data_IF_071937605260
#
_entry.id   IF_071937605260
#
_cell.length_a   1.000
_cell.length_b   1.000
_cell.length_c   1.000
_cell.angle_alpha   90.00
_cell.angle_beta   90.00
_cell.angle_gamma   90.00
#
_symmetry.space_group_name_H-M   'P 1'
#
loop_
_entity.id
_entity.type
_entity.pdbx_description
1 polymer ?
#
# COMPACT_ATOMS: atom_id res chain seq x y z
N UNK A 1 8.16 22.11 6.30
CA UNK A 1 8.14 21.45 7.74
C UNK A 1 8.23 19.80 7.53
N UNK A 2 9.28 19.42 8.28
CA UNK A 2 9.82 18.63 8.11
C UNK A 2 9.19 17.01 7.95
N UNK A 3 8.61 16.44 6.71
CA UNK A 3 8.97 15.02 6.87
C UNK A 3 9.05 14.46 8.14
N UNK A 4 8.53 13.55 8.58
CA UNK A 4 9.18 12.61 9.69
C UNK A 4 9.96 11.75 9.27
N UNK A 5 11.39 11.73 10.28
CA UNK A 5 12.51 11.20 9.42
C UNK A 5 12.13 9.29 9.37
N UNK A 6 12.34 8.70 8.59
CA UNK A 6 12.53 7.18 8.72
C UNK A 6 12.71 6.48 10.05
N UNK A 7 13.36 6.95 11.09
CA UNK A 7 13.40 6.59 12.38
C UNK A 7 12.46 7.23 13.06
N UNK A 8 11.74 8.45 13.23
CA UNK A 8 10.53 8.72 13.84
C UNK A 8 9.11 7.85 13.06
N UNK A 9 9.34 7.74 12.05
CA UNK A 9 8.09 6.32 11.74
C UNK A 9 8.13 5.21 12.08
N UNK A 10 9.32 4.86 12.14
CA UNK A 10 9.65 3.60 12.70
C UNK A 10 8.78 3.44 14.18
N UNK A 11 9.62 4.97 14.64
CA UNK A 11 9.27 4.55 16.21
C UNK A 11 8.02 4.75 16.65
N UNK A 12 7.02 5.31 15.59
CA UNK A 12 5.82 6.00 15.86
C UNK A 12 4.95 4.26 15.68
N UNK A 13 5.32 3.57 14.54
CA UNK A 13 4.82 2.67 13.86
C UNK A 13 4.57 1.29 15.12
N UNK A 14 6.10 1.19 14.96
CA UNK A 14 6.90 -0.19 16.70
C UNK A 14 5.70 0.31 17.61
N UNK A 15 5.65 1.55 18.09
CA UNK A 15 5.13 1.38 19.50
C UNK A 15 3.58 1.36 19.79
N UNK A 16 2.89 1.54 18.38
CA UNK A 16 1.73 1.71 18.13
C UNK A 16 1.28 0.75 17.39
N UNK A 17 1.62 -0.42 16.65
CA UNK A 17 1.55 -1.55 16.22
C UNK A 17 0.30 -2.75 16.77
N UNK A 18 0.30 -2.73 18.30
CA UNK A 18 -0.32 -3.70 18.87
C UNK A 18 -1.70 -2.96 18.58
N UNK A 19 -2.14 -1.90 18.65
CA UNK A 19 -3.21 -0.49 18.75
C UNK A 19 -3.64 -0.26 17.74
N UNK A 20 -2.60 -0.25 16.44
CA UNK A 20 -2.77 0.20 15.15
C UNK A 20 -4.35 -1.19 14.48
N UNK A 21 -4.06 -2.36 14.54
CA UNK A 21 -5.09 -3.00 13.95
C UNK A 21 -6.48 -3.38 14.70
N UNK A 22 -6.28 -2.88 16.06
CA UNK A 22 -7.75 -2.40 17.00
C UNK A 22 -8.39 -1.11 16.17
N UNK A 23 -7.37 0.09 15.95
CA UNK A 23 -8.02 1.55 15.42
C UNK A 23 -8.15 1.02 13.97
N UNK A 24 -7.67 0.60 13.39
CA UNK A 24 -8.01 0.54 11.93
C UNK A 24 -9.03 -0.37 11.94
N UNK A 25 -9.22 -1.78 12.92
CA UNK A 25 -10.56 -2.63 12.90
C UNK A 25 -11.85 -1.67 13.37
N UNK A 26 -12.09 -0.62 13.75
CA UNK A 26 -12.98 0.49 13.64
C UNK A 26 -13.78 1.21 12.15
N UNK A 27 -12.27 1.11 11.51
CA UNK A 27 -13.17 0.99 10.17
C UNK A 27 -13.47 -0.28 9.16
N UNK A 28 -13.45 -1.26 9.85
CA UNK A 28 -14.27 -2.44 8.89
C UNK A 28 -15.41 -2.55 8.31
N UNK A 29 -16.03 -1.64 9.31
CA UNK A 29 -17.34 -1.30 8.62
C UNK A 29 -17.46 -0.45 7.69
N UNK A 30 -16.39 0.41 7.52
CA UNK A 30 -15.95 1.53 6.33
C UNK A 30 -16.25 0.75 4.77
N UNK A 31 -15.36 -0.68 4.85
CA UNK A 31 -15.74 -1.36 3.77
C UNK A 31 -14.03 -1.55 3.20
N UNK A 32 -13.16 -1.32 4.20
CA UNK A 32 -11.44 -1.25 3.76
C UNK A 32 -11.50 -2.92 3.18
N UNK A 33 -11.97 -3.58 3.90
CA UNK A 33 -11.66 -5.28 3.26
C UNK A 33 -12.34 -5.21 1.82
N UNK A 34 -13.16 -4.46 1.57
CA UNK A 34 -13.99 -5.30 0.47
C UNK A 34 -12.84 -4.58 -0.59
N UNK A 35 -12.66 -3.10 -0.52
CA UNK A 35 -11.88 -1.99 -1.65
C UNK A 35 -10.31 -3.08 -1.94
N UNK A 36 -9.94 -3.63 -0.76
CA UNK A 36 -8.90 -4.42 -0.94
C UNK A 36 -8.82 -5.43 -1.12
N UNK A 37 -9.65 -6.20 -1.18
CA UNK A 37 -10.07 -7.26 -2.07
C UNK A 37 -10.42 -7.03 -3.43
N UNK A 38 -11.26 -6.15 -3.77
CA UNK A 38 -11.43 -5.45 -5.10
C UNK A 38 -10.23 -5.31 -6.13
N UNK A 39 -9.50 -4.52 -5.21
CA UNK A 39 -8.18 -3.99 -5.93
C UNK A 39 -7.41 -5.04 -5.74
N UNK A 40 -7.22 -6.05 -5.24
CA UNK A 40 -6.33 -7.57 -5.29
C UNK A 40 -6.87 -8.07 -6.60
N UNK A 41 -8.30 -8.26 -6.45
CA UNK A 41 -8.83 -9.04 -7.96
C UNK A 41 -8.25 -8.46 -9.32
N UNK A 42 -8.33 -6.86 -10.09
CA UNK A 42 -7.88 -6.56 -10.45
C UNK A 42 -6.29 -6.51 -11.19
N UNK A 43 -5.49 -6.82 -10.17
CA UNK A 43 -4.20 -7.66 -10.34
C UNK A 43 -4.23 -8.71 -11.33
N UNK A 44 -5.67 -9.29 -11.32
CA UNK A 44 -5.41 -10.64 -12.60
C UNK A 44 -4.17 -11.73 -12.30
N UNK A 45 -4.43 -11.71 -10.45
CA UNK A 45 -3.15 -13.01 -10.34
C UNK A 45 -3.37 -14.03 -10.84
N UNK A 46 -2.36 -14.75 -11.40
CA UNK A 46 -2.30 -16.43 -11.57
C UNK A 46 -1.85 -17.29 -10.12
N UNK A 47 -1.73 -18.53 -10.49
CA UNK A 47 -1.23 -19.44 -9.05
C UNK A 47 0.11 -19.28 -9.77
N UNK A 48 1.14 -19.34 -9.07
CA UNK A 48 2.58 -19.19 -9.42
C UNK A 48 3.50 -17.87 -9.12
N UNK A 49 2.29 -16.93 -8.97
CA UNK A 49 2.92 -15.15 -9.52
C UNK A 49 3.53 -15.02 -8.18
N UNK A 50 4.49 -14.08 -8.45
CA UNK A 50 5.10 -13.67 -6.83
C UNK A 50 4.59 -12.23 -6.76
N UNK A 51 3.87 -11.28 -6.21
CA UNK A 51 3.66 -10.28 -5.38
C UNK A 51 4.20 -9.59 -4.11
N UNK A 52 4.58 -8.26 -4.47
CA UNK A 52 5.25 -7.75 -3.62
C UNK A 52 4.15 -6.34 -3.02
N UNK A 53 4.16 -6.47 -1.78
CA UNK A 53 3.48 -5.53 -1.02
C UNK A 53 4.31 -4.38 -0.51
N UNK A 54 4.16 -3.39 -1.48
CA UNK A 54 5.23 -2.03 0.00
C UNK A 54 4.14 -1.82 0.64
N UNK A 55 5.20 -1.09 1.64
CA UNK A 55 4.62 -0.56 2.86
C UNK A 55 3.31 -1.24 3.70
N UNK A 56 3.40 -2.69 3.39
CA UNK A 56 2.91 -3.58 4.00
C UNK A 56 1.97 -3.20 5.06
N UNK A 57 2.46 -2.91 6.44
CA UNK A 57 2.23 -2.60 7.22
C UNK A 57 1.49 -4.05 8.13
N UNK A 58 0.66 -4.00 8.95
CA UNK A 58 0.46 -5.43 9.65
C UNK A 58 -0.10 -6.44 8.32
N UNK A 59 0.37 -6.13 6.85
CA UNK A 59 -0.15 -7.82 6.26
C UNK A 59 -1.59 -7.87 5.88
N UNK A 60 -2.70 -6.36 6.11
CA UNK A 60 -3.69 -6.06 5.65
C UNK A 60 -4.70 -7.09 4.09
N UNK A 61 -3.21 -6.88 3.14
CA UNK A 61 -3.90 -7.21 1.82
C UNK A 61 -3.28 -8.66 2.25
N UNK A 62 -2.63 -9.48 3.15
CA UNK A 62 -1.94 -10.60 2.56
C UNK A 62 -2.61 -11.90 2.48
N UNK A 63 -4.20 -12.07 2.87
CA UNK A 63 -5.03 -13.59 2.59
C UNK A 63 -5.82 -13.12 1.51
N UNK A 64 -5.80 -11.91 0.73
CA UNK A 64 -6.41 -12.05 -0.43
C UNK A 64 -5.53 -12.21 -1.72
N UNK A 65 -4.28 -11.73 -1.55
CA UNK A 65 -2.58 -12.18 -2.23
C UNK A 65 -2.85 -13.63 -2.23
N UNK A 66 -2.69 -14.09 -1.07
CA UNK A 66 -2.03 -15.79 -0.94
C UNK A 66 -3.62 -16.74 -1.81
N UNK A 67 -4.52 -16.08 -1.44
CA UNK A 67 -5.61 -16.31 -2.55
C UNK A 67 -5.71 -16.83 -3.23
N UNK A 68 -5.32 -15.92 -4.28
CA UNK A 68 -4.99 -15.43 -5.79
C UNK A 68 -3.44 -16.24 -6.29
N UNK A 69 -2.47 -16.16 -5.79
CA UNK A 69 -1.49 -16.30 -6.21
C UNK A 69 -1.10 -18.03 -5.64
N UNK A 70 -2.08 -18.79 -4.39
CA UNK A 70 -2.04 -20.28 -4.24
C UNK A 70 -0.77 -20.25 -3.54
N UNK A 71 -0.44 -21.95 -3.08
CA UNK A 71 0.86 -21.92 -2.19
C UNK A 71 1.61 -22.17 -3.49
N UNK A 72 1.98 -22.16 -4.81
CA UNK A 72 3.15 -22.47 -5.42
C UNK A 72 3.33 -20.83 -5.85
N UNK A 73 2.93 -20.23 -5.53
CA UNK A 73 3.47 -18.43 -5.60
C UNK A 73 3.35 -18.43 -4.22
N UNK A 74 4.05 -16.87 -4.29
CA UNK A 74 4.88 -15.91 -3.36
C UNK A 74 4.54 -14.42 -2.90
N UNK A 75 4.32 -14.13 -1.85
CA UNK A 75 4.05 -12.93 -1.17
C UNK A 75 5.17 -12.40 -0.62
N UNK A 76 5.25 -11.30 -0.95
CA UNK A 76 6.61 -10.54 0.05
C UNK A 76 6.11 -9.13 0.55
N UNK A 77 6.18 -9.07 1.70
CA UNK A 77 5.86 -7.52 2.67
C UNK A 77 6.97 -7.18 3.04
N UNK A 78 6.70 -5.76 2.41
CA UNK A 78 7.95 -5.25 2.60
C UNK A 78 7.30 -3.73 2.93
N UNK A 79 8.25 -3.79 4.90
CA UNK A 79 7.88 -2.62 5.43
C UNK A 79 9.07 -2.15 5.97
N UNK A 80 9.15 -0.94 6.63
CA UNK A 80 10.27 -0.73 7.31
C UNK A 80 9.90 -0.99 8.69
N UNK A 81 8.98 -0.60 9.02
CA UNK A 81 8.83 -0.92 11.05
C UNK A 81 8.89 -2.54 11.10
N UNK A 82 9.63 -3.14 12.07
CA UNK A 82 9.94 -4.47 12.37
C UNK A 82 8.47 -4.50 12.91
N UNK A 83 8.60 -3.83 13.72
CA UNK A 83 6.76 -3.98 14.77
C UNK A 83 5.86 -4.72 13.63
N UNK A 84 5.71 -3.66 12.69
CA UNK A 84 4.62 -4.23 11.70
C UNK A 84 4.56 -5.68 11.15
N UNK A 85 5.39 -5.59 10.62
CA UNK A 85 6.15 -6.68 9.94
C UNK A 85 5.79 -7.71 10.90
N UNK A 86 5.91 -8.19 12.61
CA UNK A 86 6.06 -9.25 13.44
C UNK A 86 4.35 -9.55 13.55
N UNK A 87 3.46 -8.64 13.26
CA UNK A 87 1.62 -8.49 12.98
C UNK A 87 1.57 -9.12 11.94
N UNK A 88 2.26 -8.32 10.48
CA UNK A 88 2.37 -9.37 9.39
C UNK A 88 2.63 -10.97 9.68
N UNK A 89 3.60 -11.27 10.17
CA UNK A 89 3.92 -12.68 10.74
C UNK A 89 3.05 -13.51 11.41
N UNK A 90 2.58 -12.68 12.37
CA UNK A 90 1.64 -13.51 13.35
C UNK A 90 0.09 -13.75 12.48
N UNK A 91 -0.06 -12.70 11.25
CA UNK A 91 -1.45 -12.71 10.57
C UNK A 91 -0.76 -14.03 9.52
N UNK A 92 0.19 -14.49 9.20
CA UNK A 92 0.44 -15.09 8.21
C UNK A 92 0.78 -16.80 9.27
N UNK A 93 0.76 -16.72 10.44
CA UNK A 93 1.04 -18.55 11.07
C UNK A 93 -0.64 -18.46 11.24
N UNK A 94 -1.66 -17.55 11.44
CA UNK A 94 -2.96 -17.61 11.71
C UNK A 94 -3.79 -18.27 10.38
N UNK A 95 -3.38 -18.04 9.07
CA UNK A 95 -3.86 -18.08 7.52
C UNK A 95 -2.69 -19.50 7.45
N UNK A 96 -1.63 -19.87 8.07
CA UNK A 96 -1.01 -21.19 7.89
C UNK A 96 -0.26 -21.41 6.77
N UNK A 97 -0.07 -19.44 6.27
CA UNK A 97 0.88 -19.20 4.90
C UNK A 97 2.46 -19.55 5.16
N UNK A 98 2.94 -20.89 4.02
CA UNK A 98 4.62 -20.95 4.16
C UNK A 98 5.22 -20.05 2.87
N UNK A 99 4.50 -19.20 2.21
CA UNK A 99 4.58 -18.80 0.68
C UNK A 99 5.15 -17.59 1.01
N UNK A 100 5.05 -16.98 2.74
CA UNK A 100 5.01 -15.39 2.69
C UNK A 100 6.73 -15.12 3.18
N UNK A 101 7.26 -14.27 2.52
CA UNK A 101 8.52 -13.28 2.80
C UNK A 101 8.01 -11.86 3.58
N UNK A 102 9.33 -11.72 4.27
CA UNK A 102 8.90 -10.07 5.42
C UNK A 102 10.37 -9.47 5.45
N UNK A 103 10.34 -8.62 4.42
CA UNK A 103 11.53 -7.93 4.65
C UNK A 103 11.74 -6.49 4.60
N UNK A 104 12.06 -6.19 6.01
CA UNK A 104 12.59 -4.90 6.62
C UNK A 104 13.48 -3.74 5.75
N UNK A 105 12.66 -2.80 4.84
CA UNK A 105 13.83 -2.24 4.14
C UNK A 105 12.87 -0.90 4.09
N UNK A 106 13.30 -0.40 4.12
CA UNK A 106 13.00 1.23 3.08
C UNK A 106 12.81 0.98 2.15
N UNK A 107 11.60 1.17 0.94
CA UNK A 107 11.02 0.87 0.10
C UNK A 107 11.83 1.99 -1.31
N UNK A 108 12.25 2.58 -0.19
CA UNK A 108 13.20 3.40 -1.17
C UNK A 108 14.37 2.40 -1.90
N UNK A 109 15.29 2.18 -1.11
CA UNK A 109 16.01 0.97 -0.98
C UNK A 109 15.71 -0.17 -1.76
N UNK A 110 14.46 -0.78 -1.59
CA UNK A 110 13.74 -2.12 -1.97
C UNK A 110 14.27 -2.54 -3.15
N UNK A 111 15.13 -3.55 -3.25
CA UNK A 111 14.92 -4.49 -4.88
C UNK A 111 14.20 -5.31 -5.19
N UNK A 112 13.94 -4.79 -6.26
CA UNK A 112 12.67 -5.75 -6.86
C UNK A 112 13.35 -6.98 -7.47
N UNK A 113 13.30 -8.29 -6.98
CA UNK A 113 13.15 -9.31 -7.44
C UNK A 113 13.05 -9.74 -9.40
N UNK A 114 13.77 -9.88 -9.97
CA UNK A 114 13.49 -10.49 -11.21
C UNK A 114 12.02 -11.15 -11.40
N UNK A 115 11.63 -11.80 -10.78
CA UNK A 115 10.35 -12.93 -10.90
C UNK A 115 9.26 -12.10 -10.09
N UNK A 116 9.15 -10.88 -10.10
CA UNK A 116 8.12 -10.00 -9.56
C UNK A 116 7.34 -10.01 -10.55
N UNK A 117 6.37 -10.64 -10.54
CA UNK A 117 4.63 -10.63 -11.40
C UNK A 117 3.44 -9.34 -10.87
N UNK A 118 3.56 -9.12 -9.88
CA UNK A 118 2.47 -8.06 -9.46
C UNK A 118 3.41 -6.40 -8.39
N UNK A 119 2.71 -5.23 -8.24
CA UNK A 119 3.10 -4.77 -7.44
C UNK A 119 1.50 -4.19 -6.67
N UNK A 120 1.66 -4.24 -5.20
CA UNK A 120 0.30 -3.38 -4.51
C UNK A 120 0.95 -2.52 -3.01
N UNK A 121 0.34 -1.70 -3.27
CA UNK A 121 0.57 -0.63 -2.13
C UNK A 121 -1.09 -0.09 -1.50
N UNK A 122 -0.74 -0.09 -0.24
CA UNK A 122 -2.76 0.24 0.16
C UNK A 122 -2.38 1.24 1.41
N UNK A 123 -2.61 2.44 1.02
CA UNK A 123 -2.63 3.50 2.11
C UNK A 123 -0.85 3.59 2.74
N UNK A 124 -0.10 3.55 2.23
CA UNK A 124 1.50 4.44 2.52
C UNK A 124 1.95 4.75 1.85
N UNK A 125 2.01 4.43 0.46
CA UNK A 125 2.89 4.96 -0.43
C UNK A 125 2.80 6.38 -0.80
N UNK A 126 1.92 6.56 -0.35
CA UNK A 126 2.04 8.37 0.03
C UNK A 126 3.11 9.24 1.18
N UNK A 127 3.57 8.42 1.93
CA UNK A 127 4.23 8.74 2.75
C UNK A 127 6.08 9.30 2.44
N UNK A 128 6.67 7.78 1.70
CA UNK A 128 8.07 8.01 1.47
C UNK A 128 7.95 9.42 0.23
N UNK A 129 9.18 10.38 0.45
CA UNK A 129 9.02 11.13 -0.26
C UNK A 129 9.05 11.30 -1.51
N UNK A 130 9.80 10.36 -1.87
CA UNK A 130 10.68 9.58 -3.15
C UNK A 130 9.70 8.71 -3.54
N UNK A 131 8.49 8.95 -3.60
CA UNK A 131 7.05 7.42 -4.04
C UNK A 131 7.18 7.98 -5.84
N UNK A 132 7.63 8.58 -6.35
CA UNK A 132 7.56 8.51 -7.45
C UNK A 132 9.01 7.59 -8.15
N UNK A 133 10.24 7.70 -7.63
CA UNK A 133 11.21 7.19 -8.22
C UNK A 133 10.82 5.31 -7.46
N UNK A 134 9.96 5.57 -6.17
CA UNK A 134 9.85 4.09 -6.09
C UNK A 134 8.56 3.26 -7.07
N UNK A 135 7.85 3.94 -7.58
CA UNK A 135 6.96 3.66 -8.79
C UNK A 135 7.48 3.17 -9.64
N UNK A 136 8.00 4.16 -10.35
CA UNK A 136 9.55 4.01 -11.33
C UNK A 136 9.87 2.53 -11.20
N UNK A 137 10.74 2.27 -9.99
CA UNK A 137 11.62 1.31 -10.01
C UNK A 137 11.02 -0.17 -9.88
N UNK A 138 9.55 0.17 -9.46
CA UNK A 138 8.03 -1.15 -9.18
C UNK A 138 8.07 -1.38 -10.65
N UNK A 139 7.56 -0.44 -11.65
CA UNK A 139 6.94 -0.43 -12.61
C UNK A 139 8.12 -1.32 -14.00
N UNK A 140 9.68 -0.40 -13.59
CA UNK A 140 10.63 -1.44 -14.38
C UNK A 140 11.04 -3.23 -14.24
N UNK A 141 10.37 -3.43 -13.25
CA UNK A 141 10.92 -4.97 -12.33
C UNK A 141 9.50 -5.66 -12.93
N UNK A 142 8.29 -5.00 -13.40
CA UNK A 142 7.23 -5.66 -13.89
C UNK A 142 7.23 -6.15 -15.24
N UNK A 143 7.39 -7.10 -15.22
CA UNK A 143 7.63 -8.31 -16.65
C UNK A 143 6.06 -7.24 -17.46
N UNK A 144 6.15 -7.60 -19.54
CA UNK A 144 4.71 -7.05 -19.80
C UNK A 144 3.63 -7.81 -19.88
N UNK A 145 2.66 -6.93 -19.20
CA UNK A 145 1.11 -7.40 -18.53
C UNK A 145 0.81 -7.59 -17.67
N UNK A 146 2.46 -7.46 -16.88
CA UNK A 146 2.50 -7.28 -15.28
C UNK A 146 1.62 -6.25 -14.87
N UNK A 147 1.12 -5.96 -13.52
CA UNK A 147 0.27 -5.55 -12.97
C UNK A 147 0.85 -4.54 -12.04
N UNK A 148 0.40 -3.38 -11.39
CA UNK A 148 0.33 -2.48 -10.52
C UNK A 148 -0.85 -1.90 -9.98
N UNK A 149 -0.81 -2.10 -8.82
CA UNK A 149 -1.96 -1.50 -7.75
C UNK A 149 -2.25 -0.63 -6.70
N UNK A 150 -2.89 0.64 -6.44
CA UNK A 150 -2.40 1.75 -5.69
C UNK A 150 -3.80 1.99 -4.94
N UNK A 151 -4.09 1.91 -3.82
CA UNK A 151 -5.09 2.42 -3.17
C UNK A 151 -4.71 3.74 -1.33
N UNK A 152 -4.86 4.91 -1.93
CA UNK A 152 -4.46 5.93 -1.07
C UNK A 152 -5.44 6.61 -0.54
N UNK A 153 -4.85 7.39 0.40
CA UNK A 153 -5.78 8.72 0.59
C UNK A 153 -5.47 9.83 -0.19
N UNK A 154 -6.47 10.66 -0.13
CA UNK A 154 -5.82 11.89 -0.83
C UNK A 154 -6.62 13.44 -0.55
N UNK A 155 -6.55 14.52 -0.50
CA UNK A 155 -7.40 15.66 -0.24
C UNK A 155 -8.23 16.03 -1.09
N UNK A 156 -9.51 16.10 -0.91
CA UNK A 156 -10.48 16.23 -1.86
C UNK A 156 -10.49 17.54 -2.73
N UNK A 157 -10.12 17.74 -4.06
CA UNK A 157 -9.85 19.06 -4.74
C UNK A 157 -11.04 20.33 -4.22
N UNK A 158 -12.31 19.22 -4.29
CA UNK A 158 -13.46 20.03 -4.59
C UNK A 158 -13.80 20.68 -3.06
N UNK A 159 -13.45 20.40 -2.16
CA UNK A 159 -13.97 20.60 -0.40
C UNK A 159 -13.40 21.82 0.05
N UNK A 160 -14.36 22.65 0.49
CA UNK A 160 -13.38 23.90 1.05
C UNK A 160 -12.90 23.56 2.02
N UNK A 161 -11.89 24.89 2.32
CA UNK A 161 -10.27 24.67 3.40
C UNK A 161 -11.15 23.77 4.82
N UNK A 162 -11.92 24.87 5.01
CA UNK A 162 -12.15 24.48 6.64
C UNK A 162 -12.70 23.05 6.49
N UNK A 163 -13.39 22.24 5.76
CA UNK A 163 -13.54 21.11 6.09
C UNK A 163 -12.24 20.12 6.25
N UNK A 164 -11.23 20.50 4.98
CA UNK A 164 -10.34 19.96 4.94
C UNK A 164 -9.72 19.92 5.92
N UNK A 165 -9.27 21.23 7.06
CA UNK A 165 -8.46 21.08 8.18
C UNK A 165 -9.29 20.35 9.16
N UNK A 166 -10.70 20.44 9.22
CA UNK A 166 -11.21 19.29 10.44
C UNK A 166 -10.88 17.99 10.07
N UNK A 167 -10.89 17.92 8.71
CA UNK A 167 -10.26 16.06 8.42
C UNK A 167 -8.78 16.03 8.68
N UNK A 168 -8.03 17.12 8.68
CA UNK A 168 -6.59 16.81 9.00
C UNK A 168 -6.39 16.54 10.38
N UNK A 169 -7.05 17.62 10.91
CA UNK A 169 -7.48 17.66 12.63
C UNK A 169 -7.77 15.97 12.98
N UNK A 170 -8.95 15.94 12.71
CA UNK A 170 -9.35 14.41 13.18
C UNK A 170 -8.69 13.16 13.04
N UNK A 171 -8.24 13.07 11.96
CA UNK A 171 -6.76 12.32 11.09
C UNK A 171 -5.33 12.06 11.37
N UNK A 172 -5.10 13.13 12.23
CA UNK A 172 -3.30 13.57 12.46
C UNK A 172 -3.06 12.77 13.48
N UNK A 173 -3.71 11.48 13.96
CA UNK A 173 -2.89 10.52 14.53
C UNK A 173 -2.93 9.47 13.84
N UNK A 174 -2.69 9.05 12.64
CA UNK A 174 -2.71 8.78 11.47
C UNK A 174 -1.70 8.94 10.75
N UNK A 175 -1.07 10.19 11.07
CA UNK A 175 -0.04 10.50 10.01
C UNK A 175 -0.81 11.59 8.99
N UNK A 176 -1.93 12.12 8.82
CA UNK A 176 -2.43 12.77 7.08
C UNK A 176 -1.85 13.84 7.94
N UNK A 177 -1.60 14.88 7.09
CA UNK A 177 -0.73 16.23 6.95
C UNK A 177 -1.08 16.83 5.90
N UNK A 178 -1.08 18.01 5.23
CA UNK A 178 -1.29 19.16 4.80
C UNK A 178 -0.72 18.67 3.31
N UNK A 179 0.21 18.60 3.43
CA UNK A 179 1.53 17.71 1.99
C UNK A 179 0.90 16.78 1.31
N UNK A 180 -0.23 16.02 1.62
CA UNK A 180 -1.12 15.06 1.01
C UNK A 180 -2.01 15.78 -0.22
N UNK A 181 -1.86 17.05 -0.12
CA UNK A 181 -2.51 17.85 -1.38
C UNK A 181 -1.58 17.54 -2.24
N UNK A 182 -0.44 17.80 -2.24
CA UNK A 182 0.37 17.31 -3.31
C UNK A 182 1.30 16.01 -3.60
N UNK A 183 0.85 14.68 -2.68
CA UNK A 183 0.87 13.64 -3.12
C UNK A 183 -0.22 12.97 -3.99
N UNK A 184 0.23 12.80 -5.45
CA UNK A 184 -0.47 11.94 -6.59
C UNK A 184 0.27 11.00 -6.73
N UNK A 185 0.33 10.05 -6.27
CA UNK A 185 1.17 8.14 -6.77
C UNK A 185 0.67 7.97 -8.21
N UNK A 186 -0.71 8.19 -8.42
CA UNK A 186 -1.21 7.62 -9.60
C UNK A 186 -0.45 8.69 -11.25
N UNK A 187 0.03 9.84 -10.67
CA UNK A 187 0.43 10.73 -11.71
C UNK A 187 1.96 9.90 -12.86
N UNK A 188 2.98 9.22 -11.84
CA UNK A 188 3.93 8.98 -12.19
C UNK A 188 3.78 7.85 -12.59
N UNK A 189 2.69 6.63 -11.77
CA UNK A 189 2.15 5.77 -12.30
C UNK A 189 1.52 5.66 -13.71
N UNK A 190 0.87 6.50 -14.21
CA UNK A 190 0.39 6.65 -15.55
C UNK A 190 1.36 7.07 -16.44
N UNK A 191 2.57 7.41 -15.70
CA UNK A 191 3.31 7.86 -17.37
C UNK A 191 4.30 6.47 -17.49
N UNK A 192 4.33 5.05 -16.52
CA UNK A 192 5.03 4.23 -16.56
C UNK A 192 4.46 2.88 -16.64
N UNK A 193 2.86 3.00 -16.80
CA UNK A 193 1.90 1.88 -16.91
C UNK A 193 0.78 2.27 -18.12
N UNK A 194 0.15 1.61 -18.48
CA UNK A 194 -1.19 1.85 -19.05
C UNK A 194 -2.40 1.74 -17.99
N UNK A 195 -2.74 2.75 -18.00
CA UNK A 195 -4.49 2.88 -17.18
C UNK A 195 -4.74 2.10 -17.60
N UNK A 196 -5.48 0.50 -16.71
CA UNK A 196 -6.71 -0.28 -16.49
C UNK A 196 -7.84 0.26 -15.65
N UNK A 197 -7.61 1.27 -14.69
CA UNK A 197 -8.65 1.38 -13.68
C UNK A 197 -8.20 2.70 -13.12
N UNK A 198 -8.82 3.64 -13.28
CA UNK A 198 -8.64 4.78 -11.97
C UNK A 198 -10.37 5.22 -11.57
N UNK A 199 -10.27 5.03 -9.98
CA UNK A 199 -11.18 5.65 -9.56
C UNK A 199 -11.34 6.74 -8.20
N UNK A 200 -11.70 7.71 -7.73
CA UNK A 200 -12.04 8.25 -6.50
C UNK A 200 -12.84 8.30 -5.95
N UNK A 201 -13.10 7.97 -4.55
CA UNK A 201 -14.43 7.81 -3.72
C UNK A 201 -14.21 8.65 -2.18
N UNK A 202 -15.08 7.96 -1.44
CA UNK A 202 -15.30 8.60 -0.01
C UNK A 202 -15.14 10.30 -0.70
N UNK A 203 -16.43 10.64 -1.50
CA UNK A 203 -16.23 12.20 -2.13
C UNK A 203 -14.70 12.75 -2.30
N UNK A 204 -14.05 12.09 -2.59
CA UNK A 204 -12.79 12.14 -3.36
C UNK A 204 -11.37 12.20 -2.23
N UNK A 205 -11.79 11.66 -1.00
CA UNK A 205 -10.58 11.31 -0.24
C UNK A 205 -9.46 10.13 -0.16
N UNK A 206 -10.24 9.44 -1.32
CA UNK A 206 -9.58 8.06 -1.73
C UNK A 206 -9.45 7.98 -3.21
N UNK A 207 -8.82 7.13 -3.33
CA UNK A 207 -8.81 6.58 -5.06
C UNK A 207 -7.76 5.55 -4.97
N UNK A 208 -8.47 4.63 -5.78
CA UNK A 208 -7.65 3.20 -6.68
C UNK A 208 -7.06 3.47 -7.69
N UNK A 209 -6.07 3.01 -8.34
CA UNK A 209 -5.37 3.17 -9.50
C UNK A 209 -4.48 1.09 -9.78
N UNK A 210 -4.76 1.04 -11.27
CA UNK A 210 -4.44 0.05 -11.35
C UNK A 210 -3.84 0.29 -12.64
N UNK A 211 -2.73 0.06 -12.93
CA UNK A 211 -1.86 0.04 -14.65
C UNK A 211 -1.14 -1.27 -14.74
N UNK A 212 -0.70 -1.62 -16.05
CA UNK A 212 -0.09 -2.50 -16.59
C UNK A 212 0.89 -2.17 -17.59
N UNK A 213 1.83 -3.16 -17.44
CA UNK A 213 3.42 -2.55 -18.19
C UNK A 213 3.09 -3.33 -19.71
N UNK A 214 3.29 -1.90 -20.45
CA UNK A 214 3.52 -2.36 -22.33
C UNK A 214 4.46 -3.29 -22.31
#
# INVERSE_FOLDING_TARGET
>A
MAILSNEQVERLYDKNAGIYDRLVSGFRWAGLGRWRRDLVNRLELKAGDHVIDLCAVTGANLAFLLERVGPSGKVTLVDLSQGMLDQARRRAKRLRASNVEFVQSDVAAFRFPSETSAVISTFRLEMPPDYAAIIERASAALPTGGRMALLGLKHPERWPRWLIEIGIFATKPFGVSREYEEFRPWLPARRELNELHFREFLAGCAYEFVGAKS
#
